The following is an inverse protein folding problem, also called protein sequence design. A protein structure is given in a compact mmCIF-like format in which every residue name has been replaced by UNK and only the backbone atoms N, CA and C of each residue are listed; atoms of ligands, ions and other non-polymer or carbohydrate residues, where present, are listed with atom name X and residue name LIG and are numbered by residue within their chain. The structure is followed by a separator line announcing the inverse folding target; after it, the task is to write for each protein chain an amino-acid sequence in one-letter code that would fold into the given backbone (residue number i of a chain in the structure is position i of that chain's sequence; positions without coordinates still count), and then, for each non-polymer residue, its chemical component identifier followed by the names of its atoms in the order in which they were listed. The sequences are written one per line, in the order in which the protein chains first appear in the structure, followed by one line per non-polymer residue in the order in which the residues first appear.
data_IF_463372366009
#
_entry.id   IF_463372366009
#
_cell.length_a   1.000
_cell.length_b   1.000
_cell.length_c   1.000
_cell.angle_alpha   90.00
_cell.angle_beta   90.00
_cell.angle_gamma   90.00
#
_symmetry.space_group_name_H-M   'P 1'
#
loop_
_entity.id
_entity.type
_entity.pdbx_description
1 polymer ?
#
# COMPACT_ATOMS: atom_id res chain seq x y z
N UNK A 1 8.76 21.38 25.98
CA UNK A 1 9.78 20.45 25.52
C UNK A 1 9.99 19.65 24.72
N UNK A 2 10.50 20.09 23.70
CA UNK A 2 10.55 19.90 22.25
C UNK A 2 11.46 18.26 21.95
N UNK A 3 10.71 17.03 22.31
CA UNK A 3 11.26 15.96 21.88
C UNK A 3 11.76 15.72 20.42
N UNK A 4 12.99 16.25 19.95
CA UNK A 4 13.99 15.62 18.66
C UNK A 4 14.38 14.64 18.81
N UNK A 5 14.52 13.48 18.09
CA UNK A 5 14.71 12.01 17.91
C UNK A 5 16.07 12.76 17.29
N UNK A 6 17.33 12.16 17.96
CA UNK A 6 18.84 11.91 16.94
C UNK A 6 19.12 10.73 16.47
N UNK A 7 19.22 10.77 14.90
CA UNK A 7 19.68 9.87 13.95
C UNK A 7 21.42 9.62 14.62
N UNK A 8 22.13 8.68 15.87
CA UNK A 8 23.47 8.76 16.02
C UNK A 8 23.32 7.70 15.04
N UNK A 9 24.35 8.12 14.14
CA UNK A 9 25.54 7.24 13.34
C UNK A 9 26.70 7.10 13.99
N UNK A 10 27.07 5.97 14.82
CA UNK A 10 28.37 6.10 15.60
C UNK A 10 29.50 5.83 14.61
N UNK A 11 29.93 6.47 14.10
CA UNK A 11 30.83 6.57 13.02
C UNK A 11 31.31 8.14 12.72
N UNK A 12 30.28 9.00 12.00
CA UNK A 12 30.76 10.21 11.69
C UNK A 12 30.03 11.73 12.12
N UNK A 13 30.29 12.94 12.36
CA UNK A 13 30.15 13.68 12.60
C UNK A 13 28.49 14.36 12.63
N UNK A 14 27.53 14.21 13.30
CA UNK A 14 25.95 14.24 13.73
C UNK A 14 25.73 16.09 12.89
N UNK A 15 25.07 15.23 11.95
CA UNK A 15 24.33 16.71 11.77
C UNK A 15 22.96 16.34 12.58
N UNK A 16 22.74 17.34 13.43
CA UNK A 16 21.51 16.91 14.52
C UNK A 16 20.30 17.64 13.11
N UNK A 17 19.14 16.42 12.73
CA UNK A 17 18.24 17.07 12.49
C UNK A 17 16.91 16.67 13.24
N UNK A 18 16.61 18.09 13.56
CA UNK A 18 15.21 18.15 14.59
C UNK A 18 14.46 17.90 13.47
N UNK A 19 13.50 16.90 13.72
CA UNK A 19 12.44 16.75 13.51
C UNK A 19 10.95 17.06 14.29
N UNK A 20 10.97 18.73 14.34
CA UNK A 20 9.01 18.89 14.54
C UNK A 20 8.08 17.84 14.04
N UNK A 21 7.84 17.17 14.93
CA UNK A 21 6.71 16.65 15.91
C UNK A 21 6.24 15.30 14.36
N UNK A 22 7.18 14.57 13.95
CA UNK A 22 6.47 13.17 13.69
C UNK A 22 7.40 12.01 13.37
N UNK A 23 7.51 11.18 13.81
CA UNK A 23 7.51 9.66 13.69
C UNK A 23 8.87 9.85 12.18
N UNK A 24 10.40 9.52 12.73
CA UNK A 24 11.62 9.11 11.21
C UNK A 24 10.62 7.77 10.52
N UNK A 25 9.95 7.96 9.02
CA UNK A 25 9.74 7.37 8.45
C UNK A 25 10.72 6.26 8.36
N UNK A 26 10.13 4.85 8.68
CA UNK A 26 11.61 3.88 8.09
C UNK A 26 12.01 4.21 7.19
N UNK A 27 13.14 3.67 6.19
CA UNK A 27 14.16 3.73 5.74
C UNK A 27 13.91 2.68 4.51
N UNK A 28 12.96 2.88 3.48
CA UNK A 28 13.13 1.82 2.25
C UNK A 28 13.80 1.74 1.17
N UNK A 29 14.28 0.83 0.68
CA UNK A 29 15.40 0.97 -0.86
C UNK A 29 16.30 2.24 -0.38
N UNK A 30 16.89 2.62 1.10
CA UNK A 30 18.07 3.44 1.24
C UNK A 30 17.57 4.77 1.07
N UNK A 31 15.88 5.47 0.90
CA UNK A 31 15.46 6.41 1.25
C UNK A 31 14.66 6.59 2.21
N UNK A 32 14.34 7.40 3.34
CA UNK A 32 13.72 8.20 4.42
C UNK A 32 12.12 9.36 3.72
N UNK A 33 11.08 8.64 3.66
CA UNK A 33 10.36 10.33 3.84
C UNK A 33 11.00 11.19 5.01
N UNK A 34 10.93 12.37 4.51
CA UNK A 34 11.25 13.60 5.83
C UNK A 34 10.09 14.54 5.61
N UNK A 35 9.61 15.24 6.16
CA UNK A 35 8.95 16.36 6.06
C UNK A 35 9.11 17.88 6.78
N UNK A 36 9.42 19.20 6.29
CA UNK A 36 9.70 20.20 6.47
C UNK A 36 9.09 21.28 5.57
N UNK A 37 8.47 22.46 6.63
CA UNK A 37 7.75 23.96 5.63
C UNK A 37 6.78 23.24 5.14
N UNK A 38 6.10 22.32 5.90
CA UNK A 38 4.67 21.96 5.14
C UNK A 38 4.65 20.95 3.74
N UNK A 39 5.89 20.26 3.63
CA UNK A 39 6.05 19.38 2.11
C UNK A 39 6.62 18.12 3.06
N UNK A 40 6.43 17.04 1.73
CA UNK A 40 7.58 15.98 2.30
C UNK A 40 8.59 15.73 1.11
N UNK A 41 9.88 15.18 1.33
CA UNK A 41 11.04 14.95 0.30
C UNK A 41 12.04 13.19 1.12
N UNK A 42 12.80 13.81 0.42
CA UNK A 42 13.34 11.95 0.92
C UNK A 42 14.87 12.48 1.06
N UNK A 43 15.31 11.97 2.19
CA UNK A 43 16.70 11.76 2.43
C UNK A 43 17.37 10.41 2.50
N UNK A 44 18.53 10.33 1.94
CA UNK A 44 19.93 9.18 2.10
C UNK A 44 19.84 8.76 3.91
N UNK A 45 20.34 7.39 3.62
CA UNK A 45 20.87 6.96 4.97
C UNK A 45 21.89 7.24 5.61
N UNK A 46 22.66 8.24 4.71
CA UNK A 46 23.66 9.39 5.66
C UNK A 46 23.23 10.58 5.83
N UNK A 47 21.82 11.03 5.77
CA UNK A 47 21.19 12.04 5.91
C UNK A 47 21.14 13.01 4.89
N UNK A 48 21.37 12.90 3.97
CA UNK A 48 21.56 14.00 2.88
C UNK A 48 20.20 14.28 2.30
N UNK A 49 19.73 15.08 1.96
CA UNK A 49 18.53 15.54 1.02
C UNK A 49 18.76 15.44 -0.61
N UNK A 50 18.37 14.10 -0.62
CA UNK A 50 17.88 13.55 -2.04
C UNK A 50 17.28 14.18 -2.77
N UNK A 51 15.69 14.32 -2.43
CA UNK A 51 14.67 14.99 -3.14
C UNK A 51 14.08 16.37 -1.96
N UNK A 52 13.96 17.57 -2.50
CA UNK A 52 13.64 18.48 -1.83
C UNK A 52 12.31 18.17 -1.24
N UNK A 53 11.98 18.80 -0.28
CA UNK A 53 10.40 18.48 0.40
C UNK A 53 9.64 19.92 -0.61
N UNK A 54 8.76 18.80 -0.99
CA UNK A 54 7.76 20.11 -2.56
C UNK A 54 6.37 19.26 -2.79
N UNK A 55 6.63 18.08 -1.91
CA UNK A 55 5.15 17.39 -2.44
C UNK A 55 4.42 17.40 -1.45
N UNK A 56 2.79 17.62 -1.10
CA UNK A 56 1.52 18.02 -0.62
C UNK A 56 1.81 16.77 0.70
N UNK A 57 1.62 15.06 -0.39
CA UNK A 57 1.94 13.88 0.53
C UNK A 57 2.80 12.67 -0.21
N UNK A 58 3.25 11.81 0.30
CA UNK A 58 4.94 11.08 -0.01
C UNK A 58 4.19 9.90 0.70
N UNK A 59 3.91 8.33 -0.16
CA UNK A 59 4.42 7.05 -0.09
C UNK A 59 5.70 6.66 0.18
N UNK A 60 6.45 5.92 0.42
CA UNK A 60 7.45 5.06 0.92
C UNK A 60 7.79 4.55 -0.76
N UNK A 61 9.58 4.76 -1.12
CA UNK A 61 9.62 3.78 -1.90
C UNK A 61 9.53 2.06 -1.64
N UNK A 62 9.13 1.73 -2.91
CA UNK A 62 9.02 0.38 -3.58
C UNK A 62 9.26 -0.04 -5.06
N UNK A 63 10.40 -1.00 -5.55
CA UNK A 63 10.58 -0.99 -6.42
C UNK A 63 11.47 -0.02 -7.34
N UNK A 64 11.84 0.83 -6.88
CA UNK A 64 12.35 2.03 -7.12
C UNK A 64 11.75 3.44 -7.52
N UNK A 65 10.62 3.12 -6.97
CA UNK A 65 9.51 4.22 -7.13
C UNK A 65 8.74 4.34 -6.22
N UNK A 66 8.39 6.03 -6.16
CA UNK A 66 7.03 6.63 -5.04
C UNK A 66 6.16 7.02 -5.72
N UNK A 67 4.91 6.70 -4.71
CA UNK A 67 3.99 7.51 -5.40
C UNK A 67 3.72 9.21 -4.60
N UNK A 68 4.01 9.98 -5.08
CA UNK A 68 3.98 11.18 -4.26
C UNK A 68 2.56 12.20 -4.94
N UNK A 69 2.10 13.38 -4.30
CA UNK A 69 1.07 14.33 -4.42
C UNK A 69 1.69 15.49 -4.68
N UNK A 70 1.15 16.39 -5.62
CA UNK A 70 1.51 17.45 -6.25
C UNK A 70 0.60 18.29 -7.01
N UNK A 71 0.62 19.05 -6.55
CA UNK A 71 -1.05 20.50 -7.19
C UNK A 71 -2.29 19.30 -7.84
N UNK A 72 -2.36 18.92 -5.92
CA UNK A 72 -3.80 17.79 -6.09
C UNK A 72 -3.88 16.51 -7.23
N UNK A 73 -2.62 15.99 -7.78
CA UNK A 73 -2.41 15.43 -8.60
C UNK A 73 -1.52 14.13 -8.20
N UNK A 74 -1.77 12.88 -8.40
CA UNK A 74 -0.63 11.30 -8.02
C UNK A 74 0.10 11.16 -9.47
N UNK A 75 1.26 11.12 -8.76
CA UNK A 75 2.73 10.84 -9.53
C UNK A 75 3.09 10.17 -8.75
N UNK A 76 4.44 9.34 -9.94
CA UNK A 76 5.24 7.89 -9.74
C UNK A 76 6.57 8.92 -10.19
N UNK A 77 7.57 8.95 -9.33
CA UNK A 77 8.61 9.54 -9.11
C UNK A 77 10.03 8.31 -9.08
N UNK A 78 10.96 8.43 -9.59
CA UNK A 78 12.08 7.53 -9.31
C UNK A 78 13.14 8.09 -7.74
N UNK A 79 14.11 7.17 -7.67
CA UNK A 79 14.69 7.90 -6.37
C UNK A 79 15.77 9.00 -7.04
N UNK A 80 15.17 9.65 -8.03
CA UNK A 80 16.04 10.82 -8.29
C UNK A 80 15.40 12.27 -8.11
N UNK A 81 13.61 11.44 -7.90
CA UNK A 81 12.95 12.86 -7.91
C UNK A 81 12.30 13.09 -9.76
N UNK A 82 12.58 12.31 -10.25
CA UNK A 82 12.73 12.49 -11.87
C UNK A 82 11.08 11.62 -12.05
N UNK A 83 10.23 12.99 -12.65
CA UNK A 83 8.58 12.12 -12.58
C UNK A 83 8.87 10.91 -13.72
N UNK A 84 8.06 9.86 -13.59
CA UNK A 84 8.13 8.67 -14.32
C UNK A 84 6.90 8.42 -14.94
N UNK A 85 5.90 8.84 -13.95
CA UNK A 85 3.99 8.79 -14.20
C UNK A 85 3.31 10.01 -13.77
N UNK A 86 2.72 10.67 -14.46
CA UNK A 86 1.35 11.43 -14.48
C UNK A 86 0.31 10.79 -14.57
N UNK A 87 -0.69 10.63 -13.23
CA UNK A 87 -1.86 9.86 -13.74
C UNK A 87 -3.44 10.78 -13.50
N UNK A 88 -4.02 10.32 -14.65
CA UNK A 88 -5.32 11.07 -14.95
C UNK A 88 -6.30 10.77 -13.59
N UNK A 89 -6.24 9.08 -12.98
CA UNK A 89 -6.69 8.77 -11.61
C UNK A 89 -6.40 9.19 -10.47
N UNK A 90 -6.90 9.11 -9.68
CA UNK A 90 -6.84 9.70 -7.89
C UNK A 90 -5.82 7.85 -7.43
N UNK A 91 -5.04 8.45 -6.44
CA UNK A 91 -4.82 7.03 -5.67
C UNK A 91 -5.31 7.71 -4.26
N UNK A 92 -5.71 5.99 -4.16
CA UNK A 92 -6.40 6.64 -2.74
C UNK A 92 -5.41 6.04 -1.48
N UNK A 93 -4.84 5.14 -1.88
CA UNK A 93 -3.47 5.17 -1.16
C UNK A 93 -2.03 5.36 -1.82
N UNK A 94 -0.86 5.77 -0.85
CA UNK A 94 0.38 6.20 -1.12
C UNK A 94 1.27 5.07 -1.50
N UNK A 95 1.07 4.10 -1.38
CA UNK A 95 1.91 2.81 -1.23
C UNK A 95 0.78 1.70 -2.20
N UNK A 96 1.69 0.84 -3.22
CA UNK A 96 1.53 0.20 -3.74
C UNK A 96 1.92 -1.46 -3.79
N UNK A 97 1.69 -2.16 -4.38
CA UNK A 97 2.36 -3.67 -3.67
C UNK A 97 2.78 -4.46 -5.13
N UNK A 98 3.34 -5.69 -5.80
CA UNK A 98 3.41 -6.53 -6.76
C UNK A 98 3.55 -5.23 -8.05
N UNK A 99 3.75 -4.48 -7.91
CA UNK A 99 4.24 -3.72 -9.10
C UNK A 99 2.05 -2.84 -9.45
N UNK A 100 1.33 -3.15 -8.51
CA UNK A 100 0.32 -2.71 -8.90
C UNK A 100 -0.11 -1.89 -7.87
N UNK A 101 -0.95 -0.37 -8.47
CA UNK A 101 -1.08 0.72 -7.91
C UNK A 101 -2.81 0.65 -7.87
N UNK A 102 -3.42 0.88 -6.75
CA UNK A 102 -4.44 1.33 -6.46
C UNK A 102 -4.98 2.93 -7.36
N UNK A 103 -6.25 2.31 -8.11
CA UNK A 103 -6.88 3.85 -8.91
C UNK A 103 -8.28 3.82 -8.16
N UNK A 104 -8.65 5.10 -8.80
CA UNK A 104 -10.42 5.51 -8.64
C UNK A 104 -10.70 6.18 -9.51
N UNK A 105 -11.28 6.06 -10.09
CA UNK A 105 -12.35 6.98 -11.26
C UNK A 105 -14.15 7.07 -10.98
N UNK A 106 -14.76 7.93 -10.87
CA UNK A 106 -16.19 7.72 -10.86
C UNK A 106 -16.55 7.22 -9.37
N UNK A 107 -15.84 7.09 -8.24
CA UNK A 107 -15.83 6.47 -6.79
C UNK A 107 -15.87 5.13 -7.39
N UNK A 108 -15.16 3.95 -7.89
CA UNK A 108 -14.95 2.99 -8.03
C UNK A 108 -13.33 3.00 -8.28
N UNK A 109 -12.90 1.59 -7.76
CA UNK A 109 -11.17 1.32 -7.41
C UNK A 109 -11.23 0.05 -8.64
N UNK A 110 -9.97 0.60 -9.31
CA UNK A 110 -8.99 -0.54 -10.09
C UNK A 110 -7.64 -0.15 -10.29
N UNK A 111 -7.21 -1.17 -10.45
CA UNK A 111 -5.23 -0.84 -10.62
C UNK A 111 -5.13 -0.71 -11.74
N UNK A 112 -4.08 0.36 -11.82
CA UNK A 112 -2.74 0.35 -13.06
C UNK A 112 -1.99 -0.11 -12.11
N UNK A 113 -0.17 -0.39 -13.47
CA UNK A 113 0.72 -1.05 -13.58
C UNK A 113 1.92 0.37 -13.41
N UNK A 114 2.86 0.27 -12.91
CA UNK A 114 4.25 1.56 -12.59
C UNK A 114 4.13 2.01 -13.65
N UNK A 115 3.52 1.33 -15.34
CA UNK A 115 4.06 2.19 -16.45
C UNK A 115 2.71 2.47 -16.79
N UNK A 116 1.81 3.11 -15.86
CA UNK A 116 0.65 3.40 -16.36
C UNK A 116 -0.72 2.83 -17.50
N UNK A 117 -0.08 2.03 -17.41
CA UNK A 117 -1.37 0.94 -18.29
C UNK A 117 -2.22 0.07 -17.21
N UNK A 118 -3.67 0.30 -17.20
CA UNK A 118 -4.59 -0.01 -16.88
C UNK A 118 -4.87 -1.88 -16.60
N UNK A 119 -4.59 -2.61 -15.49
CA UNK A 119 -4.44 -3.77 -15.45
C UNK A 119 -6.37 -4.12 -15.60
N UNK A 120 -6.64 -3.65 -14.17
CA UNK A 120 -8.32 -4.07 -14.13
C UNK A 120 -8.89 -2.32 -14.19
N UNK A 121 -9.70 -2.47 -14.93
CA UNK A 121 -10.88 -1.40 -14.82
C UNK A 121 -11.26 -0.90 -13.43
N UNK A 122 -11.79 0.66 -13.23
CA UNK A 122 -12.17 1.34 -12.20
C UNK A 122 -13.68 0.59 -12.30
N UNK A 123 -13.76 -0.65 -11.60
CA UNK A 123 -15.41 -0.97 -11.81
C UNK A 123 -15.97 -2.20 -10.31
N UNK A 124 -15.24 -1.86 -9.07
CA UNK A 124 -15.71 -2.46 -8.03
C UNK A 124 -15.84 -1.43 -6.97
N UNK A 125 -16.57 -1.43 -5.93
CA UNK A 125 -17.19 -0.75 -5.12
C UNK A 125 -15.57 -0.38 -4.06
N UNK A 126 -15.07 -1.25 -3.76
CA UNK A 126 -13.89 -0.94 -2.82
C UNK A 126 -12.70 -2.14 -3.31
N UNK A 127 -11.65 -1.98 -2.96
CA UNK A 127 -10.71 -2.95 -3.32
C UNK A 127 -9.36 -2.53 -2.34
N UNK A 128 -8.53 -3.90 -1.97
CA UNK A 128 -7.28 -3.97 -0.74
C UNK A 128 -6.38 -4.25 -1.53
N UNK A 129 -4.92 -3.88 -1.23
CA UNK A 129 -3.18 -3.98 -1.65
C UNK A 129 -3.63 -5.52 -2.14
N UNK A 130 -2.56 -5.80 -3.12
CA UNK A 130 -2.53 -7.10 -3.29
C UNK A 130 -1.19 -7.78 -2.14
N UNK A 131 -1.41 -8.76 -1.87
CA UNK A 131 -1.05 -9.86 -1.17
C UNK A 131 -0.58 -11.02 -1.67
N UNK A 132 0.34 -11.91 -2.11
CA UNK A 132 0.65 -13.14 -2.28
C UNK A 132 -0.27 -13.37 -3.89
N UNK A 133 -0.17 -12.73 -4.36
CA UNK A 133 -0.26 -12.61 -5.79
C UNK A 133 -1.96 -12.22 -6.05
N UNK A 134 -2.92 -11.91 -5.06
CA UNK A 134 -4.36 -11.56 -4.79
C UNK A 134 -4.84 -9.99 -4.27
N UNK A 135 -5.80 -9.67 -4.48
CA UNK A 135 -6.23 -8.35 -3.70
C UNK A 135 -7.94 -8.73 -3.66
N UNK A 136 -8.32 -8.72 -2.22
CA UNK A 136 -9.54 -8.40 -2.21
C UNK A 136 -10.46 -7.37 -3.05
N UNK A 137 -11.42 -7.27 -3.77
CA UNK A 137 -12.40 -6.36 -4.27
C UNK A 137 -13.50 -6.78 -3.90
N UNK A 138 -14.57 -6.03 -3.89
CA UNK A 138 -15.67 -5.90 -3.62
C UNK A 138 -16.94 -5.64 -4.69
N UNK A 139 -17.86 -5.92 -4.57
CA UNK A 139 -18.54 -5.84 -5.58
C UNK A 139 -20.09 -6.18 -5.06
N UNK A 140 -20.84 -5.19 -5.42
CA UNK A 140 -22.34 -5.07 -5.24
C UNK A 140 -22.61 -5.44 -3.15
N UNK A 141 -21.55 -5.65 -2.43
CA UNK A 141 -21.37 -5.34 -1.15
C UNK A 141 -20.90 -6.83 -0.67
N UNK A 142 -20.44 -8.03 -1.93
CA UNK A 142 -20.02 -8.81 -1.41
C UNK A 142 -18.39 -8.90 -2.20
N UNK A 143 -17.44 -9.70 -1.09
CA UNK A 143 -15.81 -9.73 -1.19
C UNK A 143 -15.90 -10.93 -2.10
N UNK A 144 -14.87 -10.46 -2.89
CA UNK A 144 -14.03 -11.70 -4.04
C UNK A 144 -12.55 -11.51 -3.93
N UNK A 145 -11.90 -12.00 -4.62
CA UNK A 145 -10.49 -12.07 -5.00
C UNK A 145 -10.07 -12.25 -6.49
N UNK A 146 -9.36 -11.13 -6.86
CA UNK A 146 -8.50 -10.75 -8.62
C UNK A 146 -7.44 -10.79 -8.76
N UNK A 147 -6.46 -11.59 -9.41
CA UNK A 147 -5.30 -11.81 -9.46
C UNK A 147 -4.63 -10.89 -10.30
N UNK A 148 -3.11 -10.95 -9.80
CA UNK A 148 -2.39 -9.45 -10.80
C UNK A 148 -2.42 -9.47 -12.27
N UNK A 149 -3.04 -10.46 -12.73
CA UNK A 149 -3.70 -10.31 -14.10
C UNK A 149 -4.73 -9.92 -14.15
N UNK A 150 -5.61 -9.67 -13.49
CA UNK A 150 -6.65 -8.98 -13.78
C UNK A 150 -7.99 -9.88 -13.46
N UNK A 151 -7.71 -11.07 -13.60
CA UNK A 151 -8.95 -12.40 -13.15
C UNK A 151 -9.43 -12.27 -12.11
N UNK A 152 -10.96 -12.79 -11.73
CA UNK A 152 -11.47 -12.54 -10.74
C UNK A 152 -12.03 -13.87 -10.69
N UNK A 153 -10.77 -14.59 -9.74
CA UNK A 153 -10.36 -16.56 -9.22
C UNK A 153 -11.56 -16.45 -8.31
N UNK A 154 -11.72 -16.08 -7.32
CA UNK A 154 -12.76 -15.95 -6.63
C UNK A 154 -13.62 -15.15 -6.70
N UNK A 155 -14.98 -15.67 -6.96
CA UNK A 155 -16.08 -14.53 -6.84
C UNK A 155 -16.84 -13.81 -5.90
N UNK A 156 -17.09 -12.72 -6.13
CA UNK A 156 -17.59 -12.04 -5.12
C UNK A 156 -18.66 -12.68 -4.16
N UNK A 157 -18.73 -12.85 -3.39
CA UNK A 157 -19.94 -13.81 -2.86
C UNK A 157 -20.24 -13.64 -1.38
N UNK A 158 -18.57 -13.14 -0.78
CA UNK A 158 -18.39 -13.06 0.89
C UNK A 158 -19.21 -11.73 1.47
N UNK A 159 -19.18 -11.78 2.99
CA UNK A 159 -20.00 -11.17 3.93
C UNK A 159 -18.80 -9.80 3.60
N UNK A 160 -17.48 -10.45 4.02
CA UNK A 160 -16.57 -10.12 4.21
C UNK A 160 -15.35 -10.88 4.21
N UNK A 161 -13.83 -10.51 3.43
CA UNK A 161 -12.66 -11.02 3.42
C UNK A 161 -11.64 -10.23 3.83
N UNK A 162 -10.46 -10.92 4.32
CA UNK A 162 -8.83 -10.32 3.99
C UNK A 162 -8.02 -10.80 3.32
N UNK A 163 -6.76 -10.22 3.09
CA UNK A 163 -5.84 -10.15 2.31
C UNK A 163 -5.43 -11.94 2.63
N UNK A 164 -5.13 -12.69 1.37
CA UNK A 164 -4.04 -13.61 1.85
C UNK A 164 -2.90 -13.64 3.14
N UNK A 165 -2.60 -14.66 3.60
CA UNK A 165 -1.26 -14.28 4.70
C UNK A 165 -1.13 -15.94 4.69
N UNK A 166 0.12 -16.48 4.46
CA UNK A 166 0.45 -17.75 4.50
C UNK A 166 -0.40 -18.78 3.79
N UNK A 167 -0.94 -18.25 2.70
CA UNK A 167 -1.57 -19.25 1.66
C UNK A 167 -3.14 -19.25 1.75
N UNK A 168 -3.48 -18.42 3.00
CA UNK A 168 -4.85 -18.39 3.52
C UNK A 168 -5.69 -17.48 3.80
N UNK A 169 -6.67 -17.36 3.64
CA UNK A 169 -7.65 -16.14 3.25
C UNK A 169 -8.36 -15.86 4.78
N UNK A 170 -9.12 -15.09 5.61
CA UNK A 170 -10.17 -15.13 6.23
C UNK A 170 -11.47 -14.00 5.22
N UNK A 171 -12.43 -15.56 5.58
CA UNK A 171 -13.44 -15.45 4.69
C UNK A 171 -14.47 -14.68 5.87
N UNK A 172 -15.58 -14.11 5.47
CA UNK A 172 -17.18 -13.89 6.21
C UNK A 172 -18.50 -14.49 5.49
N UNK A 173 -19.47 -15.62 5.83
CA UNK A 173 -20.52 -15.68 5.21
C UNK A 173 -21.38 -15.87 6.24
N UNK A 174 -22.58 -15.73 6.33
CA UNK A 174 -23.84 -15.69 6.83
C UNK A 174 -23.26 -15.32 8.66
N UNK A 175 -22.63 -14.11 8.41
CA UNK A 175 -22.13 -14.09 10.18
C UNK A 175 -20.97 -14.61 10.57
N UNK A 176 -20.94 -15.78 10.15
CA UNK A 176 -19.49 -16.42 10.53
C UNK A 176 -18.48 -16.82 9.94
N UNK A 177 -17.22 -16.80 10.64
CA UNK A 177 -15.81 -16.49 9.66
C UNK A 177 -14.89 -18.31 9.66
N UNK A 178 -14.53 -18.26 8.50
CA UNK A 178 -13.96 -19.29 7.99
C UNK A 178 -12.64 -18.95 7.33
N UNK A 179 -11.90 -20.05 6.52
CA UNK A 179 -10.35 -19.52 6.23
C UNK A 179 -10.56 -20.76 4.83
N UNK A 180 -10.06 -19.88 4.24
CA UNK A 180 -10.28 -20.61 2.56
C UNK A 180 -8.66 -20.38 1.60
N UNK A 181 -7.85 -21.45 1.02
CA UNK A 181 -7.38 -21.31 0.17
C UNK A 181 -6.90 -20.57 -1.12
N UNK A 182 -6.09 -20.31 -1.84
CA UNK A 182 -5.70 -19.06 -3.19
C UNK A 182 -6.87 -20.10 -4.02
N UNK A 183 -7.02 -21.35 -3.83
CA UNK A 183 -8.11 -21.82 -4.79
C UNK A 183 -10.00 -21.59 -4.80
N UNK A 184 -9.78 -20.76 -3.81
CA UNK A 184 -11.05 -20.52 -2.96
C UNK A 184 -11.92 -21.65 -2.24
N UNK A 185 -11.36 -23.23 -2.14
CA UNK A 185 -11.27 -23.94 -1.53
C UNK A 185 -11.38 -23.49 0.10
N UNK A 186 -12.35 -23.80 0.77
CA UNK A 186 -12.91 -24.01 2.40
C UNK A 186 -11.98 -25.10 3.01
N UNK A 187 -10.99 -24.24 3.91
CA UNK A 187 -9.89 -25.02 4.88
C UNK A 187 -10.17 -24.88 5.75
N UNK A 188 -10.76 -24.18 6.38
CA UNK A 188 -11.65 -23.62 7.94
C UNK A 188 -12.82 -23.74 7.86
N UNK A 189 -13.69 -24.11 8.01
CA UNK A 189 -15.40 -24.34 8.39
C UNK A 189 -15.92 -22.71 9.07
N UNK A 190 -17.24 -22.59 8.28
CA UNK A 190 -17.40 -21.03 8.78
C UNK A 190 -18.42 -21.82 10.41
N UNK A 191 -17.73 -21.32 11.39
CA UNK A 191 -18.09 -22.01 12.67
C UNK A 191 -17.71 -20.72 13.47
N UNK A 192 -17.27 -19.79 13.17
CA UNK A 192 -16.62 -19.07 14.30
C UNK A 192 -17.50 -17.50 14.48
N UNK A 193 -17.53 -16.61 15.34
CA UNK A 193 -18.12 -15.45 15.74
C UNK A 193 -17.08 -14.50 15.53
N UNK A 194 -16.44 -14.52 15.78
CA UNK A 194 -14.56 -13.91 15.49
C UNK A 194 -13.66 -14.77 15.34
N UNK A 195 -12.24 -14.44 14.39
CA UNK A 195 -11.10 -15.37 14.47
C UNK A 195 -10.16 -14.03 14.04
N UNK A 196 -8.82 -14.37 15.12
CA UNK A 196 -7.82 -13.51 14.48
C UNK A 196 -7.28 -13.43 13.03
N UNK A 197 -5.95 -13.12 12.96
CA UNK A 197 -5.49 -13.32 11.66
C UNK A 197 -3.97 -14.09 11.63
N UNK A 198 -3.70 -15.33 10.79
CA UNK A 198 -2.54 -16.00 11.00
C UNK A 198 -1.37 -15.38 11.24
N UNK A 199 -0.49 -15.94 12.20
CA UNK A 199 0.65 -15.28 12.94
C UNK A 199 1.80 -16.82 13.23
N UNK A 200 2.57 -16.71 12.16
CA UNK A 200 3.50 -18.01 12.69
C UNK A 200 2.83 -19.61 12.55
N UNK A 201 1.78 -19.86 11.48
CA UNK A 201 1.46 -21.07 11.64
C UNK A 201 0.36 -21.12 12.61
N UNK A 202 0.06 -20.03 13.45
CA UNK A 202 -1.38 -19.71 14.35
C UNK A 202 -2.30 -19.03 13.74
N UNK A 203 -3.54 -19.56 14.39
CA UNK A 203 -4.67 -18.45 14.51
C UNK A 203 -5.07 -17.92 16.11
#
# INVERSE_FOLDING_TARGET
QNGGYELVDSQRSAGVFSFNNSGIASFSEGLAKIFSDGNYGFIDTKGNRVIACQYADAGTFADGLAIVKQNGKCELIDKKGDLVLSSQYDFPYLNYSEGLIHIIQEGKYGFMNTKGNVVISCQYDNAFIFSEGFAVVCQNGKYGFVNTKGDLVISCQYDNALSFTDGLARVCMDGKYGFINTKGRLIIPYHYDAVGMFSNDLA
#
